data_IF_326219409054
#
_entry.id   IF_326219409054
#
_cell.length_a   1.000
_cell.length_b   1.000
_cell.length_c   1.000
_cell.angle_alpha   90.00
_cell.angle_beta   90.00
_cell.angle_gamma   90.00
#
_symmetry.space_group_name_H-M   'P 1'
#
loop_
_entity.id
_entity.type
_entity.pdbx_description
1 polymer ?
#
# COMPACT_ATOMS: atom_id res chain seq x y z
N UNK A 1 -35.44 38.64 -22.11
CA UNK A 1 -35.56 37.30 -20.98
C UNK A 1 -34.16 36.04 -22.16
N UNK A 2 -33.63 36.73 -22.54
CA UNK A 2 -32.85 35.89 -23.91
C UNK A 2 -31.19 35.64 -22.55
N UNK A 3 -30.83 36.38 -22.06
CA UNK A 3 -29.89 36.46 -21.29
C UNK A 3 -30.06 35.56 -20.16
N UNK A 4 -30.69 34.96 -19.54
CA UNK A 4 -30.84 34.18 -17.90
C UNK A 4 -30.23 32.75 -18.34
N UNK A 5 -30.48 32.45 -19.35
CA UNK A 5 -30.47 31.06 -19.51
C UNK A 5 -28.06 30.70 -19.45
N UNK A 6 -27.41 31.81 -19.84
CA UNK A 6 -26.21 31.26 -19.80
C UNK A 6 -25.73 31.90 -17.82
N UNK A 7 -26.88 32.42 -17.82
CA UNK A 7 -26.63 32.82 -15.79
C UNK A 7 -26.79 31.58 -15.03
N UNK A 8 -28.10 30.90 -15.88
CA UNK A 8 -28.56 29.81 -15.03
C UNK A 8 -27.55 28.82 -14.94
N UNK A 9 -26.94 28.75 -16.69
CA UNK A 9 -25.96 27.58 -16.45
C UNK A 9 -24.56 27.66 -15.59
N UNK A 10 -24.12 28.94 -15.34
CA UNK A 10 -23.06 29.48 -14.79
C UNK A 10 -23.14 29.19 -13.50
N UNK A 11 -24.53 29.47 -13.08
CA UNK A 11 -24.69 28.91 -10.88
C UNK A 11 -25.08 27.27 -10.83
N UNK A 12 -25.06 27.18 -12.27
CA UNK A 12 -25.42 25.22 -12.11
C UNK A 12 -24.11 24.77 -11.75
N UNK A 13 -23.16 24.99 -12.59
CA UNK A 13 -21.84 24.67 -12.45
C UNK A 13 -20.74 24.80 -11.33
N UNK A 14 -21.30 26.00 -11.10
CA UNK A 14 -20.61 26.39 -9.70
C UNK A 14 -21.00 25.25 -8.20
N UNK A 15 -22.43 25.16 -8.49
CA UNK A 15 -23.06 24.46 -7.44
C UNK A 15 -22.25 23.08 -7.60
N UNK A 16 -22.55 22.24 -8.77
CA UNK A 16 -21.84 20.92 -9.16
C UNK A 16 -20.20 21.32 -8.73
N UNK A 17 -19.65 22.01 -9.03
CA UNK A 17 -18.04 22.00 -8.69
C UNK A 17 -17.53 21.91 -7.23
N UNK A 18 -18.57 22.62 -6.39
CA UNK A 18 -18.59 22.65 -5.10
C UNK A 18 -18.80 21.51 -4.34
N UNK A 19 -20.17 20.55 -4.84
CA UNK A 19 -20.20 19.19 -4.39
C UNK A 19 -19.00 18.29 -5.12
N UNK A 20 -17.90 18.35 -6.22
CA UNK A 20 -17.63 17.69 -6.41
C UNK A 20 -16.26 18.06 -5.93
N UNK A 21 -15.81 19.36 -5.49
CA UNK A 21 -15.10 19.45 -4.44
C UNK A 21 -15.10 18.49 -3.15
N UNK A 22 -16.36 18.67 -2.49
CA UNK A 22 -16.24 18.05 -1.10
C UNK A 22 -16.52 16.24 -1.49
N UNK A 23 -16.76 15.88 -2.75
CA UNK A 23 -16.53 14.29 -2.98
C UNK A 23 -15.46 14.13 -3.11
N UNK A 24 -14.45 14.65 -3.82
CA UNK A 24 -13.06 14.20 -4.07
C UNK A 24 -12.03 14.80 -2.39
N UNK A 25 -12.61 15.43 -1.94
CA UNK A 25 -11.94 15.89 -0.43
C UNK A 25 -12.16 14.19 0.15
N UNK A 26 -13.57 14.01 0.39
CA UNK A 26 -13.94 12.45 1.21
C UNK A 26 -13.47 11.60 0.14
N UNK A 27 -12.91 11.55 -0.78
CA UNK A 27 -12.45 10.26 -1.29
C UNK A 27 -10.92 10.48 -1.59
N UNK A 28 -10.10 11.31 -1.07
CA UNK A 28 -8.64 11.30 -0.45
C UNK A 28 -8.84 10.93 0.81
N UNK A 29 -9.41 11.47 1.54
CA UNK A 29 -9.56 10.98 3.09
C UNK A 29 -9.58 9.34 3.09
N UNK A 30 -10.69 8.90 2.41
CA UNK A 30 -10.70 7.28 1.97
C UNK A 30 -9.72 6.50 1.38
N UNK A 31 -9.31 6.94 1.12
CA UNK A 31 -8.61 6.84 0.08
C UNK A 31 -6.70 6.70 0.65
N UNK A 32 -7.34 7.29 1.85
CA UNK A 32 -5.38 7.75 2.45
C UNK A 32 -5.17 6.11 2.34
N UNK A 33 -3.64 6.10 2.28
CA UNK A 33 -3.21 5.15 1.65
C UNK A 33 -2.61 4.43 3.13
N UNK A 34 -2.60 5.01 4.05
CA UNK A 34 -2.36 4.97 5.56
C UNK A 34 -2.94 3.80 6.49
N UNK A 35 -4.13 3.18 6.08
CA UNK A 35 -5.18 2.49 6.41
C UNK A 35 -4.85 0.84 5.62
N UNK A 36 -4.72 1.39 4.17
CA UNK A 36 -4.11 -0.05 3.22
C UNK A 36 -2.98 -0.47 3.40
N UNK A 37 -2.16 0.29 3.89
CA UNK A 37 -0.71 0.05 3.97
C UNK A 37 -0.31 -0.29 5.84
N UNK A 38 -1.51 -0.05 6.71
CA UNK A 38 -1.93 -1.13 7.97
C UNK A 38 -2.00 -2.04 8.23
N UNK A 39 -2.95 -2.94 6.90
CA UNK A 39 -3.90 -3.79 7.11
C UNK A 39 -2.39 -4.72 6.47
N UNK A 40 -1.75 -3.85 5.26
CA UNK A 40 -0.71 -5.11 4.48
C UNK A 40 0.48 -5.62 5.75
N UNK A 41 0.97 -4.13 6.22
CA UNK A 41 1.74 -4.82 7.20
C UNK A 41 1.41 -5.59 8.40
N UNK A 42 -0.01 -5.57 8.58
CA UNK A 42 -0.39 -6.83 9.82
C UNK A 42 -0.38 -7.72 9.06
N UNK A 43 -0.59 -7.76 8.07
CA UNK A 43 -0.95 -9.19 7.08
C UNK A 43 0.67 -10.10 6.85
N UNK A 44 1.45 -9.15 6.67
CA UNK A 44 3.27 -9.57 6.48
C UNK A 44 3.31 -9.81 7.54
N UNK A 45 3.14 -9.19 8.61
CA UNK A 45 3.78 -8.82 9.85
C UNK A 45 3.19 -10.51 10.60
N UNK A 46 1.57 -11.07 10.71
CA UNK A 46 0.99 -12.11 10.75
C UNK A 46 1.76 -13.63 10.30
N UNK A 47 2.57 -13.50 8.93
CA UNK A 47 3.24 -14.45 8.43
C UNK A 47 4.57 -14.99 9.28
N UNK A 48 4.73 -14.05 10.07
CA UNK A 48 6.18 -14.19 10.86
C UNK A 48 6.35 -14.29 12.28
N UNK A 49 4.68 -13.84 12.78
CA UNK A 49 5.21 -13.61 14.16
C UNK A 49 3.32 -13.70 14.50
N UNK A 50 3.77 -14.38 15.43
CA UNK A 50 2.50 -15.17 16.56
C UNK A 50 1.45 -14.81 16.66
N UNK A 51 0.70 -15.31 17.14
CA UNK A 51 -1.04 -14.29 18.13
C UNK A 51 -0.58 -13.83 19.55
N UNK A 52 0.28 -14.49 20.03
CA UNK A 52 1.22 -14.22 21.20
C UNK A 52 2.36 -12.83 21.51
N UNK A 53 3.20 -12.68 20.19
CA UNK A 53 3.84 -11.85 19.54
C UNK A 53 5.12 -12.66 19.46
N UNK A 54 5.29 -13.48 19.11
CA UNK A 54 6.37 -14.40 19.33
C UNK A 54 6.94 -14.80 18.18
N UNK A 55 8.12 -14.81 17.29
CA UNK A 55 8.72 -14.64 16.03
C UNK A 55 8.47 -16.28 15.84
N UNK A 56 7.40 -17.04 14.54
CA UNK A 56 7.35 -17.71 13.65
C UNK A 56 8.49 -18.89 12.87
N UNK A 57 9.44 -19.60 14.16
CA UNK A 57 10.30 -20.09 14.42
C UNK A 57 10.63 -21.12 12.67
N UNK A 58 9.48 -21.96 12.87
CA UNK A 58 8.90 -22.82 11.88
C UNK A 58 9.01 -22.05 10.50
N UNK A 59 8.33 -21.09 10.41
CA UNK A 59 9.02 -20.16 9.23
C UNK A 59 10.24 -19.41 8.79
N UNK A 60 10.85 -18.56 9.69
CA UNK A 60 11.90 -17.71 9.88
C UNK A 60 13.39 -18.64 9.94
N UNK A 61 13.33 -19.85 10.09
CA UNK A 61 14.17 -20.50 10.25
C UNK A 61 14.57 -20.95 8.88
N UNK A 62 14.18 -21.35 8.19
CA UNK A 62 13.97 -21.94 6.49
C UNK A 62 14.55 -21.24 5.80
N UNK A 63 13.84 -20.57 5.82
CA UNK A 63 13.98 -18.78 4.95
C UNK A 63 15.78 -18.40 5.43
N UNK A 64 15.92 -18.15 6.39
CA UNK A 64 17.27 -18.12 6.50
C UNK A 64 18.38 -18.68 6.06
N UNK A 65 17.95 -19.99 6.54
CA UNK A 65 19.16 -21.47 6.26
C UNK A 65 19.29 -21.36 4.63
N UNK A 66 17.49 -20.79 3.83
CA UNK A 66 18.23 -20.76 2.42
C UNK A 66 18.73 -19.69 1.95
N UNK A 67 18.63 -18.59 2.70
CA UNK A 67 19.70 -17.39 2.07
C UNK A 67 21.02 -17.81 2.73
N UNK A 68 21.80 -18.06 3.69
CA UNK A 68 22.60 -18.43 4.01
C UNK A 68 23.48 -19.88 2.98
N UNK A 69 22.58 -20.55 2.43
CA UNK A 69 23.08 -21.64 1.74
C UNK A 69 23.57 -21.03 0.85
N UNK A 70 22.85 -20.75 -0.31
CA UNK A 70 22.28 -19.43 -1.54
C UNK A 70 24.09 -18.79 -1.44
N UNK A 71 24.07 -18.17 -0.03
CA UNK A 71 25.60 -17.16 -0.41
C UNK A 71 26.77 -17.68 -0.10
N UNK A 72 26.66 -19.30 0.57
CA UNK A 72 27.71 -19.87 0.75
C UNK A 72 28.30 -20.60 -0.76
N UNK A 73 27.07 -20.73 -1.70
CA UNK A 73 26.77 -22.09 -2.91
C UNK A 73 27.93 -20.49 -3.89
N UNK A 74 27.26 -18.96 -3.50
CA UNK A 74 28.10 -18.17 -4.58
C UNK A 74 29.47 -17.92 -3.98
N UNK A 75 29.69 -18.01 -3.04
CA UNK A 75 31.48 -18.05 -2.46
C UNK A 75 32.44 -18.75 -2.65
N UNK A 76 31.42 -19.95 -2.76
CA UNK A 76 32.22 -21.42 -2.87
C UNK A 76 32.40 -21.42 -4.59
N UNK A 77 31.30 -21.16 -5.55
CA UNK A 77 31.75 -21.07 -7.05
C UNK A 77 32.37 -19.79 -7.00
N UNK A 78 32.77 -18.27 -7.08
CA UNK A 78 33.76 -17.69 -6.68
C UNK A 78 34.77 -17.78 -6.48
N UNK A 79 35.12 -18.89 -5.45
CA UNK A 79 36.47 -19.35 -4.47
C UNK A 79 37.06 -19.82 -5.96
N UNK A 80 36.15 -21.05 -7.01
CA UNK A 80 36.84 -22.23 -7.51
C UNK A 80 36.79 -21.57 -9.31
N UNK A 81 36.08 -20.26 -9.29
CA UNK A 81 36.48 -19.52 -10.67
C UNK A 81 37.37 -18.37 -10.70
N UNK A 82 38.14 -17.99 -9.75
CA UNK A 82 39.01 -17.46 -9.47
C UNK A 82 40.58 -18.23 -8.99
#
# INVERSE_FOLDING_TARGET
>A
MANDRPSELVDEIDVIRDRLADTVDALIDRSNPKNIARRSLADVKGRFVDETGSPKLEVILPLVGGVVAVIAGIVVVRRFLR
#
